data_IF_040819799065
#
_entry.id   IF_040819799065
#
_cell.length_a   1.000
_cell.length_b   1.000
_cell.length_c   1.000
_cell.angle_alpha   90.00
_cell.angle_beta   90.00
_cell.angle_gamma   90.00
#
_symmetry.space_group_name_H-M   'P 1'
#
loop_
_entity.id
_entity.type
_entity.pdbx_description
1 polymer ?
#
# COMPACT_ATOMS: atom_id res chain seq x y z
N UNK A 1 -12.84 -21.87 -23.40
CA UNK A 1 -13.33 -20.41 -23.17
C UNK A 1 -14.30 -20.34 -22.67
N UNK A 2 -15.76 -20.55 -22.96
CA UNK A 2 -17.13 -20.36 -23.16
C UNK A 2 -17.38 -20.41 -21.19
N UNK A 3 -17.25 -21.46 -20.98
CA UNK A 3 -17.75 -21.92 -18.99
C UNK A 3 -16.47 -20.94 -18.49
N UNK A 4 -14.99 -20.75 -18.60
CA UNK A 4 -14.53 -19.56 -18.02
C UNK A 4 -14.87 -18.47 -17.69
N UNK A 5 -15.31 -17.87 -19.43
CA UNK A 5 -16.28 -16.68 -18.98
C UNK A 5 -16.85 -16.43 -18.56
N UNK A 6 -18.45 -17.37 -18.52
CA UNK A 6 -19.58 -17.67 -17.78
C UNK A 6 -18.85 -17.61 -16.10
N UNK A 7 -18.00 -18.45 -15.69
CA UNK A 7 -17.50 -18.25 -14.12
C UNK A 7 -17.19 -17.10 -13.70
N UNK A 8 -16.40 -16.59 -15.04
CA UNK A 8 -15.59 -15.20 -14.53
C UNK A 8 -16.77 -14.20 -14.21
N UNK A 9 -17.70 -13.77 -15.62
CA UNK A 9 -19.18 -12.65 -15.23
C UNK A 9 -19.81 -12.93 -14.17
N UNK A 10 -20.22 -14.43 -13.98
CA UNK A 10 -21.19 -14.87 -12.98
C UNK A 10 -21.12 -15.02 -11.70
N UNK A 11 -19.63 -15.02 -11.40
CA UNK A 11 -19.18 -15.19 -10.35
C UNK A 11 -18.21 -14.61 -9.74
N UNK A 12 -17.40 -14.31 -10.47
CA UNK A 12 -15.63 -13.57 -9.86
C UNK A 12 -15.90 -11.98 -9.92
N UNK A 13 -16.59 -11.72 -11.16
CA UNK A 13 -17.25 -10.12 -11.19
C UNK A 13 -17.73 -9.06 -10.11
N UNK A 14 -18.78 -10.17 -9.93
CA UNK A 14 -19.95 -9.44 -8.77
C UNK A 14 -19.35 -9.46 -7.35
N UNK A 15 -18.39 -10.27 -7.02
CA UNK A 15 -17.35 -10.38 -5.73
C UNK A 15 -16.46 -9.36 -5.64
N UNK A 16 -16.11 -9.08 -6.86
CA UNK A 16 -14.60 -8.66 -7.05
C UNK A 16 -15.33 -6.93 -6.94
N UNK A 17 -16.86 -6.45 -7.89
CA UNK A 17 -17.48 -5.24 -7.75
C UNK A 17 -17.94 -4.76 -6.32
N UNK A 18 -18.16 -5.91 -5.68
CA UNK A 18 -18.59 -5.66 -4.26
C UNK A 18 -17.43 -5.60 -3.35
N UNK A 19 -16.47 -5.84 -3.10
CA UNK A 19 -15.32 -5.58 -2.84
C UNK A 19 -14.67 -4.41 -3.35
N UNK A 20 -14.65 -4.08 -4.39
CA UNK A 20 -13.89 -2.60 -5.00
C UNK A 20 -14.72 -1.47 -4.36
N UNK A 21 -16.05 -1.96 -4.00
CA UNK A 21 -17.19 -0.56 -3.81
C UNK A 21 -17.01 -0.59 -2.07
N UNK A 22 -16.45 -1.64 -1.60
CA UNK A 22 -16.90 -1.72 -0.07
C UNK A 22 -15.90 -0.42 0.43
N UNK A 23 -17.83 0.55 1.11
CA UNK A 23 -17.16 2.04 1.62
C UNK A 23 -16.15 1.68 2.81
N UNK A 24 -16.22 0.49 3.60
CA UNK A 24 -15.05 0.30 5.03
C UNK A 24 -13.82 0.39 4.22
N UNK A 25 -13.63 -0.87 3.35
CA UNK A 25 -12.41 -1.29 2.79
C UNK A 25 -11.59 0.20 2.15
N UNK A 26 -12.73 0.97 1.16
CA UNK A 26 -12.04 2.41 0.59
C UNK A 26 -11.67 2.63 2.02
N UNK A 27 -12.63 3.00 2.78
CA UNK A 27 -11.82 3.85 4.57
C UNK A 27 -11.15 3.84 5.03
N UNK A 28 -10.23 2.55 4.82
CA UNK A 28 -9.55 1.63 5.47
C UNK A 28 -8.08 2.46 4.97
N UNK A 29 -8.31 1.82 3.16
CA UNK A 29 -7.01 2.83 1.95
C UNK A 29 -6.90 3.63 2.27
N UNK A 30 -7.64 4.64 2.24
CA UNK A 30 -7.73 5.82 1.53
C UNK A 30 -7.27 6.59 3.09
N UNK A 31 -7.88 6.08 4.53
CA UNK A 31 -7.49 6.43 5.52
C UNK A 31 -5.87 6.64 6.22
N UNK A 32 -5.24 4.95 5.90
CA UNK A 32 -3.89 4.54 6.08
C UNK A 32 -2.93 5.65 5.04
N UNK A 33 -3.54 5.89 3.50
CA UNK A 33 -2.99 6.28 2.61
C UNK A 33 -2.65 8.05 2.77
N UNK A 34 -3.08 8.69 4.14
CA UNK A 34 -2.89 9.85 4.61
C UNK A 34 -1.37 9.15 5.14
N UNK A 35 -1.05 8.93 5.98
CA UNK A 35 0.15 8.85 6.88
C UNK A 35 1.45 8.49 5.37
N UNK A 36 1.03 7.91 4.05
CA UNK A 36 2.47 7.77 3.20
C UNK A 36 3.28 9.02 3.08
N UNK A 37 2.52 10.23 2.81
CA UNK A 37 3.62 11.40 2.89
C UNK A 37 4.53 11.36 3.97
N UNK A 38 4.15 11.26 4.79
CA UNK A 38 4.99 11.55 6.26
C UNK A 38 5.81 10.24 6.30
N UNK A 39 5.90 9.09 6.15
CA UNK A 39 6.28 7.97 6.39
C UNK A 39 7.61 8.25 5.44
N UNK A 40 7.42 8.54 3.46
CA UNK A 40 8.14 8.78 2.55
C UNK A 40 9.04 9.94 3.27
N UNK A 41 8.72 11.65 3.87
CA UNK A 41 9.67 12.02 4.40
C UNK A 41 10.05 11.85 5.78
N UNK A 42 9.99 10.82 6.57
CA UNK A 42 10.91 9.82 6.99
C UNK A 42 11.83 9.40 7.08
N UNK A 43 11.12 8.26 5.79
CA UNK A 43 12.62 7.77 5.18
C UNK A 43 13.64 8.72 4.57
N UNK A 44 12.96 9.29 4.09
CA UNK A 44 14.33 10.91 3.71
C UNK A 44 15.27 11.26 4.64
N UNK A 45 14.82 11.16 5.52
CA UNK A 45 16.09 11.92 6.76
C UNK A 45 16.45 10.65 7.18
N UNK A 46 16.00 9.26 7.00
CA UNK A 46 16.35 8.12 7.49
C UNK A 46 17.94 7.93 6.57
N UNK A 47 17.35 7.77 5.25
CA UNK A 47 18.53 7.85 4.29
C UNK A 47 19.24 8.34 4.49
N UNK A 48 19.85 9.55 4.86
CA UNK A 48 20.68 10.97 4.79
C UNK A 48 21.09 10.53 6.07
N UNK A 49 20.62 10.04 7.30
CA UNK A 49 20.90 9.52 8.74
C UNK A 49 22.24 8.06 8.53
N UNK A 50 21.40 7.34 8.02
CA UNK A 50 21.96 6.12 6.89
C UNK A 50 23.00 5.80 6.14
N UNK A 51 23.35 6.57 5.98
CA UNK A 51 24.05 6.39 4.29
C UNK A 51 25.03 6.07 4.44
N UNK A 52 25.77 4.84 3.33
CA UNK A 52 26.39 3.84 3.77
C UNK A 52 28.38 4.32 4.06
N UNK A 53 28.55 5.90 4.45
CA UNK A 53 29.53 5.66 4.01
C UNK A 53 30.02 6.76 5.57
N UNK A 54 31.29 5.90 6.18
CA UNK A 54 31.56 5.79 7.15
C UNK A 54 31.96 7.79 7.47
N UNK A 55 32.49 8.01 6.89
CA UNK A 55 33.29 9.53 7.06
C UNK A 55 31.63 10.35 7.04
N UNK A 56 30.64 9.82 6.17
CA UNK A 56 29.69 10.50 5.91
C UNK A 56 29.10 10.68 8.09
N UNK A 57 28.46 9.48 8.67
CA UNK A 57 28.10 9.30 9.38
C UNK A 57 28.47 9.67 10.95
N UNK A 58 30.52 9.41 10.68
CA UNK A 58 30.78 10.25 11.65
C UNK A 58 31.24 11.85 11.76
N UNK A 59 31.14 12.30 10.75
CA UNK A 59 30.87 13.65 10.63
C UNK A 59 29.45 14.49 11.04
N UNK A 60 28.09 13.98 10.64
CA UNK A 60 26.97 14.07 11.14
C UNK A 60 26.58 14.07 12.65
N UNK A 61 27.43 12.68 13.40
CA UNK A 61 27.57 12.56 14.39
C UNK A 61 28.70 13.68 15.36
N UNK A 62 29.65 13.94 14.55
CA UNK A 62 30.41 15.25 15.18
C UNK A 62 29.75 16.62 15.12
N UNK A 63 29.13 16.68 14.06
CA UNK A 63 28.13 17.54 13.87
C UNK A 63 26.71 18.26 14.74
N UNK A 64 26.58 16.99 15.41
CA UNK A 64 25.11 17.03 16.17
C UNK A 64 23.93 16.87 15.02
N UNK A 65 23.91 16.81 14.03
CA UNK A 65 23.03 16.81 12.92
C UNK A 65 22.12 15.96 13.32
N UNK A 66 22.99 13.93 13.26
CA UNK A 66 22.17 12.78 13.17
C UNK A 66 21.00 12.94 14.34
N UNK A 67 21.15 13.63 15.20
CA UNK A 67 19.93 14.04 16.31
C UNK A 67 18.50 14.28 15.53
N UNK A 68 18.68 15.55 15.09
CA UNK A 68 18.00 15.82 14.35
C UNK A 68 17.12 15.03 13.26
N UNK A 69 18.00 14.64 12.65
CA UNK A 69 17.59 13.53 11.77
C UNK A 69 16.37 12.33 11.74
N UNK A 70 17.21 11.93 13.42
CA UNK A 70 16.45 11.12 13.83
C UNK A 70 15.32 11.61 14.63
N UNK A 71 15.34 12.56 15.23
CA UNK A 71 14.30 13.07 15.45
C UNK A 71 12.98 13.45 14.39
N UNK A 72 13.51 13.27 13.77
CA UNK A 72 12.80 13.67 12.32
C UNK A 72 12.21 12.64 11.64
N UNK A 73 12.44 11.15 11.43
CA UNK A 73 12.20 10.05 11.37
C UNK A 73 11.05 9.51 12.53
N UNK A 74 11.28 9.44 14.07
CA UNK A 74 10.55 9.85 15.13
C UNK A 74 9.11 10.58 14.88
N UNK A 75 9.05 12.02 14.33
CA UNK A 75 8.05 12.22 14.16
C UNK A 75 7.22 12.24 13.35
N UNK A 76 7.82 11.60 12.40
CA UNK A 76 6.93 10.91 10.95
C UNK A 76 6.15 9.77 11.14
N UNK A 77 7.21 8.65 11.38
CA UNK A 77 6.94 7.24 11.47
C UNK A 77 5.60 7.11 12.98
N UNK A 78 6.00 8.08 14.14
CA UNK A 78 5.33 7.92 15.33
C UNK A 78 3.90 8.47 14.93
N UNK A 79 3.75 8.81 13.79
CA UNK A 79 1.96 9.39 13.61
C UNK A 79 1.15 8.56 12.80
N UNK A 80 1.89 7.72 12.52
CA UNK A 80 0.93 6.76 11.30
C UNK A 80 -0.03 6.16 11.81
N UNK A 81 -0.47 5.34 13.46
CA UNK A 81 -1.83 5.39 13.81
C UNK A 81 -3.05 6.64 14.12
N UNK A 82 -2.40 7.47 14.65
CA UNK A 82 -2.54 8.72 14.75
C UNK A 82 -3.80 9.37 13.45
N UNK A 83 -2.46 9.60 12.15
CA UNK A 83 -3.02 10.08 11.19
C UNK A 83 -3.88 8.93 11.09
N UNK A 84 -3.76 7.47 10.50
CA UNK A 84 -4.71 6.77 9.61
C UNK A 84 -6.43 6.79 10.69
N UNK A 85 -6.30 7.12 12.19
CA UNK A 85 -7.57 7.05 12.67
C UNK A 85 -8.90 8.36 12.20
N UNK A 86 -7.48 9.23 12.21
CA UNK A 86 -8.50 10.59 11.41
C UNK A 86 -8.91 10.35 10.28
N UNK A 87 -7.77 9.91 9.07
CA UNK A 87 -8.11 9.55 7.79
C UNK A 87 -9.05 8.42 7.54
N UNK A 88 -9.70 7.40 8.15
CA UNK A 88 -10.58 6.28 8.00
C UNK A 88 -11.44 6.88 8.66
N UNK A 89 -12.01 7.82 9.98
CA UNK A 89 -13.19 7.91 9.66
C UNK A 89 -13.28 9.61 9.07
N UNK A 90 -12.74 10.11 8.40
CA UNK A 90 -12.86 11.49 7.62
C UNK A 90 -13.00 10.77 6.28
N UNK A 91 -12.65 9.73 5.58
CA UNK A 91 -12.82 8.97 4.51
C UNK A 91 -13.84 8.53 4.65
N UNK A 92 -14.74 7.53 5.49
CA UNK A 92 -16.20 6.74 5.75
C UNK A 92 -17.13 8.02 5.77
N UNK A 93 -17.24 8.91 6.57
CA UNK A 93 -17.85 10.07 6.73
C UNK A 93 -18.23 11.03 5.24
N UNK A 94 -17.53 11.22 5.30
CA UNK A 94 -17.33 11.95 3.35
C UNK A 94 -17.95 10.65 2.33
N UNK A 95 -17.54 9.65 2.02
CA UNK A 95 -18.20 8.85 1.60
C UNK A 95 -20.31 8.39 1.92
N UNK A 96 -20.29 9.03 3.35
CA UNK A 96 -21.43 8.83 3.64
C UNK A 96 -22.28 10.41 4.29
N UNK A 97 -21.75 11.42 2.85
CA UNK A 97 -21.87 12.65 2.77
C UNK A 97 -22.40 13.48 4.23
N UNK A 98 -21.59 13.60 5.06
CA UNK A 98 -21.75 13.99 6.07
C UNK A 98 -20.09 14.67 6.79
N UNK A 99 -20.15 15.56 6.97
CA UNK A 99 -18.85 16.10 7.65
C UNK A 99 -17.38 15.59 7.80
N UNK A 100 -16.57 15.33 7.19
CA UNK A 100 -15.33 14.36 7.60
C UNK A 100 -14.49 14.55 8.39
N UNK A 101 -14.40 16.16 8.30
CA UNK A 101 -13.28 16.50 9.24
C UNK A 101 -13.88 16.70 10.61
N UNK A 102 -14.56 17.17 10.70
CA UNK A 102 -15.15 17.01 12.54
C UNK A 102 -15.17 15.20 12.98
N UNK A 103 -15.36 14.06 12.00
CA UNK A 103 -15.38 12.88 12.31
C UNK A 103 -14.02 12.31 12.21
N UNK A 104 -13.24 13.05 11.64
CA UNK A 104 -11.82 12.37 12.03
C UNK A 104 -11.25 13.10 13.40
N UNK A 105 -11.59 14.62 13.46
CA UNK A 105 -11.15 15.03 14.68
C UNK A 105 -11.46 14.20 16.24
N UNK A 106 -12.73 13.74 15.62
CA UNK A 106 -13.27 12.73 16.82
C UNK A 106 -13.06 11.72 16.61
N UNK A 107 -12.12 11.34 16.15
CA UNK A 107 -11.37 10.34 16.45
C UNK A 107 -10.40 10.07 16.55
N UNK A 108 -9.76 11.24 16.13
CA UNK A 108 -8.16 10.96 16.71
C UNK A 108 -8.06 11.66 18.19
N UNK A 109 -9.07 12.67 18.90
CA UNK A 109 -9.42 12.40 20.17
C UNK A 109 -9.62 11.21 20.68
N UNK A 110 -10.65 10.44 20.17
CA UNK A 110 -10.81 9.02 20.80
C UNK A 110 -9.67 7.93 20.74
N UNK A 111 -9.05 8.04 19.96
CA UNK A 111 -7.22 7.72 19.71
C UNK A 111 -6.90 8.07 20.94
N UNK A 112 -6.93 9.06 21.07
CA UNK A 112 -6.06 9.48 22.10
C UNK A 112 -6.72 8.90 23.97
N UNK A 113 -7.78 9.04 23.71
CA UNK A 113 -8.75 8.40 24.99
C UNK A 113 -8.44 7.30 25.32
N UNK A 114 -8.44 6.14 24.03
CA UNK A 114 -8.31 4.79 24.46
C UNK A 114 -6.66 4.28 24.32
N UNK A 115 -5.81 5.36 24.28
CA UNK A 115 -4.12 5.55 25.00
C UNK A 115 -4.02 5.15 25.94
N UNK A 116 -3.39 4.37 26.54
CA UNK A 116 -3.01 4.44 28.35
C UNK A 116 -1.93 5.34 28.23
N UNK A 117 -1.95 6.57 29.23
CA UNK A 117 -1.14 7.46 29.61
C UNK A 117 0.40 7.07 30.51
N UNK A 118 1.33 7.30 30.36
CA UNK A 118 2.49 7.07 30.64
C UNK A 118 2.87 8.20 32.07
N UNK A 119 3.26 7.87 33.25
CA UNK A 119 3.53 8.68 34.01
C UNK A 119 4.59 8.45 34.77
N UNK A 120 5.94 9.43 34.37
CA UNK A 120 7.46 9.14 34.81
C UNK A 120 7.96 10.67 35.58
N UNK A 121 9.04 10.69 36.40
CA UNK A 121 9.93 11.29 36.89
C UNK A 121 9.78 13.25 35.71
N UNK A 122 10.18 12.78 34.70
CA UNK A 122 9.60 14.09 33.84
C UNK A 122 7.93 14.43 33.28
N UNK A 123 6.81 13.68 33.89
CA UNK A 123 5.60 14.09 34.05
C UNK A 123 4.65 13.08 33.76
N UNK A 124 3.77 13.43 33.04
CA UNK A 124 2.70 12.06 32.21
C UNK A 124 3.24 12.69 30.53
N UNK A 125 2.86 11.50 29.61
CA UNK A 125 3.25 11.90 28.41
C UNK A 125 2.62 10.01 27.98
N UNK A 126 2.14 10.72 26.33
CA UNK A 126 1.92 9.40 25.44
C UNK A 126 2.90 8.72 25.23
N UNK A 127 2.49 7.22 25.09
CA UNK A 127 3.71 6.82 24.36
C UNK A 127 3.72 6.52 22.96
N UNK A 128 4.60 7.52 22.08
CA UNK A 128 4.72 7.38 20.44
C UNK A 128 4.76 6.31 19.80
N UNK A 129 4.78 5.19 20.54
CA UNK A 129 5.00 3.95 20.60
C UNK A 129 3.45 3.14 19.57
N UNK A 130 2.51 3.46 20.35
CA UNK A 130 1.14 3.36 20.16
C UNK A 130 0.82 5.04 19.03
N UNK A 131 1.05 5.98 18.77
CA UNK A 131 0.58 6.51 17.70
C UNK A 131 1.17 6.09 16.77
N UNK A 132 2.51 5.32 16.47
CA UNK A 132 3.26 5.05 15.34
C UNK A 132 2.19 3.36 14.92
N UNK A 133 3.04 2.52 14.05
CA UNK A 133 2.49 1.44 13.95
C UNK A 133 1.81 0.49 14.40
N UNK A 134 2.16 0.54 15.64
CA UNK A 134 1.06 -0.41 16.52
C UNK A 134 -0.19 0.18 16.48
N UNK A 135 -0.76 1.38 16.22
CA UNK A 135 -1.67 1.99 16.94
C UNK A 135 -3.05 1.61 15.44
N UNK A 136 -2.36 1.04 14.41
CA UNK A 136 -2.89 0.89 13.03
C UNK A 136 -4.03 0.36 13.12
N UNK A 137 -4.53 -0.99 13.70
CA UNK A 137 -5.67 -1.77 13.77
C UNK A 137 -6.65 -0.79 15.21
N UNK A 138 -5.56 -0.51 15.86
CA UNK A 138 -7.23 0.52 17.01
C UNK A 138 -7.41 1.18 15.61
N UNK A 139 -6.52 2.23 15.11
CA UNK A 139 -6.68 3.48 14.23
C UNK A 139 -8.20 2.99 13.15
N UNK A 140 -8.13 1.39 12.59
CA UNK A 140 -9.09 0.87 11.89
C UNK A 140 -10.50 1.07 12.58
N UNK A 141 -10.65 0.15 13.51
CA UNK A 141 -11.66 0.13 14.40
C UNK A 141 -12.54 1.28 15.01
N UNK A 142 -11.67 2.32 15.53
CA UNK A 142 -11.92 3.27 16.08
C UNK A 142 -12.68 4.21 15.32
N UNK A 143 -11.83 4.52 13.91
CA UNK A 143 -11.81 5.35 12.41
C UNK A 143 -13.29 5.14 12.37
N UNK A 144 -13.46 3.70 11.87
CA UNK A 144 -14.87 3.24 11.26
C UNK A 144 -16.35 3.80 12.22
N UNK A 145 -16.15 2.97 13.62
CA UNK A 145 -16.75 2.93 14.47
C UNK A 145 -17.75 4.50 14.94
N UNK A 146 -16.09 5.20 15.01
CA UNK A 146 -16.78 6.87 15.01
C UNK A 146 -17.31 7.56 13.63
N UNK A 147 -16.59 7.24 12.79
CA UNK A 147 -17.67 7.58 11.91
C UNK A 147 -19.20 7.15 11.49
N UNK A 148 -19.27 5.99 10.95
CA UNK A 148 -20.42 5.19 11.54
C UNK A 148 -21.46 5.71 12.55
N UNK A 149 -20.97 6.10 13.69
CA UNK A 149 -22.48 6.32 14.93
C UNK A 149 -21.94 8.20 14.40
N UNK A 150 -21.22 8.56 13.90
CA UNK A 150 -21.40 10.43 13.56
C UNK A 150 -22.02 10.40 12.32
N UNK A 151 -22.15 9.43 11.89
CA UNK A 151 -22.84 9.61 10.34
C UNK A 151 -24.52 9.45 10.28
N UNK A 152 -24.39 8.30 11.27
CA UNK A 152 -26.10 8.38 11.80
C UNK A 152 -26.92 9.47 12.98
N UNK A 153 -26.04 10.01 13.47
CA UNK A 153 -26.64 11.07 14.37
C UNK A 153 -26.68 12.06 13.29
N UNK A 154 -25.82 12.83 12.50
CA UNK A 154 -25.93 13.88 11.39
C UNK A 154 -27.50 13.40 10.09
N UNK A 155 -27.56 12.11 10.17
CA UNK A 155 -28.30 11.47 9.24
C UNK A 155 -29.65 11.94 9.36
N UNK A 156 -30.00 12.04 11.19
CA UNK A 156 -31.13 11.63 11.64
C UNK A 156 -31.02 12.97 12.21
N UNK A 157 -30.85 14.16 11.89
CA UNK A 157 -30.72 15.76 12.30
C UNK A 157 -30.79 15.78 13.76
N UNK A 158 -29.94 14.50 14.72
CA UNK A 158 -29.58 14.73 15.73
C UNK A 158 -28.17 15.38 16.31
N UNK A 159 -28.45 16.61 16.13
CA UNK A 159 -27.34 18.01 15.95
C UNK A 159 -27.87 19.15 16.37
N UNK A 160 -26.97 20.05 16.98
CA UNK A 160 -27.06 21.44 17.78
C UNK A 160 -27.00 21.70 16.20
N UNK A 161 -28.60 22.99 15.99
CA UNK A 161 -28.64 23.61 14.31
C UNK A 161 -28.11 25.17 15.21
N UNK A 162 -27.70 25.89 14.20
CA UNK A 162 -26.91 27.25 14.33
C UNK A 162 -28.60 28.30 12.92
N UNK A 163 -28.72 29.10 13.19
CA UNK A 163 -29.21 29.91 12.01
C UNK A 163 -28.48 29.96 10.75
N UNK A 164 -29.31 30.35 9.98
CA UNK A 164 -28.35 30.52 8.82
C UNK A 164 -27.73 32.28 8.59
N UNK A 165 -28.24 33.27 10.01
CA UNK A 165 -27.02 33.82 9.74
C UNK A 165 -25.57 34.08 10.51
N UNK A 166 -25.27 32.47 10.47
CA UNK A 166 -24.08 31.37 11.31
C UNK A 166 -23.00 31.08 10.43
N UNK A 167 -21.27 31.44 10.52
CA UNK A 167 -20.65 31.18 9.38
C UNK A 167 -20.81 29.77 9.80
N UNK A 168 -20.86 29.05 8.36
CA UNK A 168 -20.77 27.86 8.51
C UNK A 168 -19.68 26.92 9.01
N UNK A 169 -18.66 27.60 8.95
CA UNK A 169 -17.62 26.95 9.97
C UNK A 169 -17.83 26.24 11.06
N UNK A 170 -18.73 27.48 12.43
CA UNK A 170 -19.60 27.44 13.39
C UNK A 170 -20.51 26.39 13.29
N UNK A 171 -21.33 26.63 12.71
CA UNK A 171 -22.10 25.75 12.37
C UNK A 171 -22.00 24.46 12.12
N UNK A 172 -20.85 23.85 11.58
CA UNK A 172 -20.10 22.43 11.24
C UNK A 172 -20.15 21.90 12.92
N UNK A 173 -19.12 22.84 13.64
CA UNK A 173 -18.25 22.97 15.16
C UNK A 173 -19.48 22.30 16.26
N UNK A 174 -20.66 23.15 15.95
CA UNK A 174 -21.53 22.80 16.65
C UNK A 174 -22.70 21.73 16.60
N UNK A 175 -22.88 21.63 15.30
CA UNK A 175 -23.61 20.13 14.80
C UNK A 175 -22.44 18.81 15.07
N UNK A 176 -21.31 19.13 15.08
CA UNK A 176 -20.64 17.70 15.87
C UNK A 176 -20.47 17.43 17.46
N UNK A 177 -21.48 18.35 18.23
CA UNK A 177 -21.07 18.50 19.61
C UNK A 177 -21.61 17.27 20.26
N UNK A 178 -22.96 17.18 19.83
CA UNK A 178 -23.71 15.83 19.99
C UNK A 178 -23.23 14.57 19.92
N UNK A 179 -22.83 14.44 18.75
CA UNK A 179 -22.12 13.20 18.39
C UNK A 179 -21.08 12.86 19.02
N UNK A 180 -20.18 14.10 18.95
CA UNK A 180 -18.76 14.34 19.73
C UNK A 180 -18.78 13.65 20.63
N UNK A 181 -19.81 13.89 22.17
CA UNK A 181 -19.84 14.00 23.37
C UNK A 181 -20.34 12.21 23.47
N UNK A 182 -21.09 11.87 22.52
CA UNK A 182 -21.50 10.43 22.44
C UNK A 182 -20.03 9.42 22.37
N UNK A 183 -19.74 9.27 21.41
CA UNK A 183 -18.46 9.00 20.75
C UNK A 183 -17.40 8.95 21.98
N UNK A 184 -16.80 10.26 22.30
CA UNK A 184 -15.59 10.35 23.30
C UNK A 184 -16.04 9.59 24.52
N UNK A 185 -17.12 9.80 24.81
CA UNK A 185 -18.16 8.86 26.20
C UNK A 185 -17.53 7.70 25.93
N UNK A 186 -18.79 6.77 24.80
CA UNK A 186 -18.32 5.67 24.14
C UNK A 186 -16.76 5.00 24.55
N UNK A 187 -15.83 5.41 24.11
CA UNK A 187 -14.28 5.21 24.13
C UNK A 187 -13.76 5.36 25.66
N UNK A 188 -14.17 6.42 26.10
CA UNK A 188 -13.92 6.79 27.61
C UNK A 188 -14.60 5.03 28.44
N UNK A 189 -15.54 5.23 28.04
CA UNK A 189 -15.93 4.03 29.15
C UNK A 189 -15.57 2.42 28.16
N UNK A 190 -15.23 2.27 27.22
CA UNK A 190 -14.41 1.30 26.85
C UNK A 190 -12.87 1.20 27.77
N UNK A 191 -12.42 2.31 27.63
CA UNK A 191 -11.39 2.26 27.99
C UNK A 191 -11.37 1.76 29.63
N UNK A 192 -12.23 2.68 30.17
CA UNK A 192 -12.16 2.64 31.80
C UNK A 192 -12.68 1.24 32.24
N UNK A 193 -13.57 -0.06 31.12
CA UNK A 193 -13.78 -0.97 31.38
C UNK A 193 -12.87 -1.84 31.26
N UNK A 194 -11.83 -1.70 30.51
CA UNK A 194 -10.54 -2.59 29.92
C UNK A 194 -9.14 -2.30 31.04
N UNK A 195 -9.51 -0.80 31.96
CA UNK A 195 -8.57 -0.87 32.64
C UNK A 195 -9.34 -1.46 34.31
N UNK A 196 -10.49 -1.43 34.56
CA UNK A 196 -11.09 -2.22 35.88
C UNK A 196 -10.91 -3.52 36.01
N UNK A 197 -11.33 -4.12 34.10
CA UNK A 197 -11.13 -5.71 34.40
C UNK A 197 -9.57 -6.11 34.33
N UNK A 198 -8.53 -5.46 34.09
CA UNK A 198 -7.21 -5.69 33.81
C UNK A 198 -6.95 -6.36 32.69
N UNK A 199 -8.04 -6.31 31.95
CA UNK A 199 -7.12 -6.88 30.21
C UNK A 199 -6.81 -6.83 29.46
N UNK A 200 -5.74 -5.50 29.90
CA UNK A 200 -4.85 -4.91 29.09
C UNK A 200 -5.65 -3.59 28.63
N UNK A 201 -4.59 -2.90 27.28
CA UNK A 201 -5.00 -1.39 26.63
C UNK A 201 -5.90 -1.97 25.12
N UNK A 202 -7.01 -0.99 24.56
CA UNK A 202 -7.05 -1.90 23.19
C UNK A 202 -6.11 -1.66 22.29
N UNK A 203 -4.88 -1.67 22.43
CA UNK A 203 -4.07 -1.41 21.36
C UNK A 203 -3.37 -2.80 21.06
N UNK A 204 -3.09 -3.46 22.38
CA UNK A 204 -2.68 -4.49 22.81
C UNK A 204 -3.98 -5.96 22.62
N UNK A 205 -4.84 -5.75 22.69
CA UNK A 205 -5.68 -6.73 22.65
C UNK A 205 -6.31 -6.63 21.04
N UNK A 206 -5.72 -5.49 20.39
CA UNK A 206 -6.58 -5.62 18.50
C UNK A 206 -5.46 -5.99 18.46
N UNK A 207 -3.76 -5.63 18.39
CA UNK A 207 -3.04 -7.08 18.10
C UNK A 207 -3.07 -8.60 17.69
N UNK A 208 -3.85 -8.49 19.21
CA UNK A 208 -4.20 -10.37 19.77
C UNK A 208 -5.20 -10.53 18.44
N UNK A 209 -6.57 -9.60 18.58
CA UNK A 209 -7.79 -9.84 17.49
C UNK A 209 -7.22 -9.61 16.19
N UNK A 210 -6.95 -8.65 16.08
CA UNK A 210 -6.82 -8.64 14.27
C UNK A 210 -5.51 -8.52 13.85
N UNK A 211 -4.35 -8.40 14.53
CA UNK A 211 -2.70 -8.50 14.39
C UNK A 211 -2.85 -10.14 14.30
N UNK A 212 -2.78 -10.81 15.04
CA UNK A 212 -2.28 -12.41 14.73
C UNK A 212 -3.21 -13.14 13.32
N UNK A 213 -4.51 -12.69 13.50
CA UNK A 213 -5.24 -13.79 12.58
C UNK A 213 -4.81 -13.11 10.98
N UNK A 214 -4.34 -11.61 10.59
CA UNK A 214 -4.04 -11.10 9.58
C UNK A 214 -2.78 -11.98 9.54
N UNK A 215 -1.59 -11.30 10.56
CA UNK A 215 -0.26 -11.71 10.21
C UNK A 215 -0.17 -13.15 9.84
N UNK A 216 -1.16 -14.03 9.59
CA UNK A 216 -0.72 -15.48 9.06
C UNK A 216 -1.29 -15.31 7.62
N UNK A 217 -1.40 -14.72 7.09
CA UNK A 217 -1.72 -13.65 5.77
C UNK A 217 -0.47 -12.82 5.19
N UNK A 218 -0.36 -12.04 6.41
CA UNK A 218 0.76 -10.93 6.09
C UNK A 218 2.25 -11.08 6.59
N UNK A 219 2.46 -12.32 7.09
CA UNK A 219 3.86 -12.69 7.61
C UNK A 219 4.42 -13.59 7.31
N UNK A 220 4.08 -14.59 6.34
CA UNK A 220 4.79 -15.77 5.44
C UNK A 220 4.76 -15.58 4.40
N UNK A 221 5.32 -15.95 3.51
CA UNK A 221 5.18 -16.55 1.68
C UNK A 221 4.51 -17.20 0.96
N UNK A 222 3.53 -17.98 2.09
CA UNK A 222 2.63 -18.82 1.74
C UNK A 222 1.03 -17.65 1.60
N UNK A 223 1.00 -16.99 2.38
CA UNK A 223 -0.37 -16.26 2.33
C UNK A 223 0.37 -14.40 1.89
N UNK A 224 1.57 -14.22 1.72
CA UNK A 224 1.95 -13.43 0.41
C UNK A 224 1.70 -13.98 -1.21
N UNK A 225 1.77 -14.85 -1.42
CA UNK A 225 1.70 -15.50 -2.10
C UNK A 225 0.43 -15.48 -2.64
N UNK A 226 -0.98 -15.85 -2.40
CA UNK A 226 -2.52 -16.10 -2.19
C UNK A 226 -2.51 -14.25 -2.05
N UNK A 227 -1.85 -13.53 -1.75
CA UNK A 227 -2.12 -12.27 -1.46
C UNK A 227 -1.90 -11.77 -3.18
N UNK A 228 -1.27 -12.16 -3.83
CA UNK A 228 -0.65 -12.11 -5.28
C UNK A 228 -1.65 -12.63 -5.96
N UNK A 229 -2.13 -13.68 -5.83
CA UNK A 229 -2.98 -14.36 -6.41
C UNK A 229 -4.11 -13.39 -6.62
N UNK A 230 -4.83 -13.34 -5.73
CA UNK A 230 -5.78 -12.49 -5.08
C UNK A 230 -6.21 -11.13 -5.88
N UNK A 231 -4.67 -10.05 -6.13
CA UNK A 231 -4.20 -8.90 -6.75
C UNK A 231 -4.63 -9.36 -7.86
N UNK A 232 -4.17 -10.24 -8.61
CA UNK A 232 -3.65 -10.83 -9.87
C UNK A 232 -4.85 -10.72 -10.41
N UNK A 233 -5.99 -11.61 -10.08
CA UNK A 233 -7.37 -11.96 -10.42
C UNK A 233 -8.24 -10.88 -10.13
N UNK A 234 -8.30 -10.03 -9.61
CA UNK A 234 -8.82 -8.82 -9.26
C UNK A 234 -8.16 -7.70 -10.30
N UNK A 235 -7.21 -7.89 -10.65
CA UNK A 235 -6.65 -7.34 -12.16
C UNK A 235 -7.36 -7.88 -13.17
N UNK A 236 -7.26 -8.96 -13.41
CA UNK A 236 -7.75 -9.54 -14.39
C UNK A 236 -9.07 -9.57 -15.12
N UNK A 237 -10.50 -9.06 -13.75
CA UNK A 237 -11.44 -8.81 -13.90
C UNK A 237 -11.80 -7.53 -13.97
N UNK A 238 -10.59 -6.10 -14.21
CA UNK A 238 -10.76 -5.06 -14.37
C UNK A 238 -10.97 -4.20 -13.05
N UNK A 239 -10.49 -4.64 -11.98
CA UNK A 239 -11.01 -4.06 -10.83
C UNK A 239 -9.05 -3.59 -10.20
N UNK A 240 -9.03 -2.58 -9.76
CA UNK A 240 -6.94 -2.58 -9.23
C UNK A 240 -7.28 -3.42 -8.04
N UNK A 241 -6.16 -4.27 -8.15
CA UNK A 241 -6.00 -5.77 -6.97
C UNK A 241 -5.73 -5.05 -6.17
N UNK A 242 -4.27 -4.17 -6.01
CA UNK A 242 -3.81 -3.58 -5.28
C UNK A 242 -4.31 -3.02 -4.14
N UNK A 243 -5.55 -2.02 -4.66
CA UNK A 243 -6.60 -0.74 -3.69
C UNK A 243 -7.23 -2.26 -3.08
N UNK A 244 -7.71 -3.29 -3.31
CA UNK A 244 -8.22 -4.20 -2.66
C UNK A 244 -7.31 -5.20 -1.82
N UNK A 245 -6.37 -5.68 -1.43
CA UNK A 245 -6.17 -6.49 -1.40
C UNK A 245 -4.80 -5.60 -0.09
N UNK A 246 -4.48 -4.54 -0.96
CA UNK A 246 -3.75 -4.09 0.40
C UNK A 246 -4.64 -2.90 1.47
N UNK A 247 -5.79 -2.98 1.00
CA UNK A 247 -6.68 -2.13 2.57
C UNK A 247 -7.07 -3.34 3.64
N UNK A 248 -6.56 -4.63 3.23
CA UNK A 248 -6.84 -5.74 4.23
C UNK A 248 -5.50 -5.85 4.55
N UNK A 249 -4.09 -6.04 3.71
CA UNK A 249 -2.85 -6.47 4.58
C UNK A 249 -1.48 -5.27 4.39
N UNK A 250 -2.13 -3.75 4.34
CA UNK A 250 -0.85 -2.79 4.26
C UNK A 250 -0.66 -2.51 6.00
N UNK A 251 -1.49 -2.23 6.70
CA UNK A 251 -1.46 -2.83 8.04
C UNK A 251 -0.29 -3.48 8.62
N UNK A 252 -0.26 -4.74 8.43
CA UNK A 252 0.56 -5.65 8.80
C UNK A 252 1.95 -5.37 8.05
N UNK A 253 2.39 -4.99 7.20
CA UNK A 253 3.06 -5.15 6.07
C UNK A 253 4.14 -3.36 6.89
N UNK A 254 3.02 -2.53 7.32
CA UNK A 254 3.38 -1.57 7.71
C UNK A 254 4.25 -1.76 8.90
N UNK A 255 3.68 -2.29 10.29
CA UNK A 255 4.35 -2.71 10.96
C UNK A 255 5.13 -3.56 10.92
N UNK A 256 5.32 -4.08 10.19
CA UNK A 256 7.08 -5.13 9.64
C UNK A 256 7.87 -4.57 9.35
N UNK A 257 7.40 -3.22 8.67
CA UNK A 257 8.13 -1.76 8.62
C UNK A 257 9.03 -1.45 9.29
N UNK A 258 7.84 -0.93 10.13
CA UNK A 258 8.35 0.28 11.18
C UNK A 258 9.13 -0.75 12.59
N UNK A 259 9.30 -2.59 12.56
CA UNK A 259 10.13 -3.10 13.59
C UNK A 259 11.46 -3.18 13.06
N UNK A 260 11.56 -3.60 12.09
CA UNK A 260 12.51 -3.35 11.27
C UNK A 260 13.41 -2.10 11.51
N UNK A 261 12.88 -0.44 10.94
CA UNK A 261 13.53 0.60 10.90
C UNK A 261 13.72 0.31 12.42
N UNK A 262 12.71 0.49 14.19
CA UNK A 262 13.31 0.82 15.10
C UNK A 262 14.72 -0.14 15.58
N UNK A 263 14.71 -1.21 14.83
CA UNK A 263 16.04 -1.61 14.81
C UNK A 263 17.10 -1.64 14.28
N UNK A 264 16.86 -0.77 13.41
CA UNK A 264 17.84 -0.41 12.18
C UNK A 264 18.71 0.25 12.89
N UNK A 265 17.58 1.45 13.12
CA UNK A 265 18.16 3.41 13.57
C UNK A 265 19.00 2.83 15.16
N UNK A 266 18.22 1.52 15.60
CA UNK A 266 19.23 1.43 17.13
C UNK A 266 20.54 0.72 16.97
N UNK A 267 20.76 0.13 15.91
CA UNK A 267 21.95 -0.77 15.23
C UNK A 267 21.62 -0.74 13.76
N UNK A 268 22.70 -0.12 13.20
CA UNK A 268 22.76 -0.64 11.48
C UNK A 268 22.84 -2.29 11.29
N UNK A 269 23.82 -2.41 11.86
CA UNK A 269 23.93 -4.07 11.65
C UNK A 269 22.79 -4.98 12.60
N UNK A 270 22.27 -4.82 12.91
CA UNK A 270 21.18 -5.23 14.00
C UNK A 270 20.49 -6.66 12.99
N UNK A 271 19.68 -7.63 13.50
CA UNK A 271 19.34 -8.88 12.12
C UNK A 271 17.96 -8.20 12.50
N UNK A 272 17.65 -8.25 11.26
CA UNK A 272 16.11 -7.24 11.19
C UNK A 272 15.22 -8.56 10.86
N UNK A 273 13.73 -8.86 11.81
CA UNK A 273 13.30 -9.78 11.97
C UNK A 273 12.27 -9.81 11.07
N UNK A 274 11.99 -9.22 10.22
CA UNK A 274 10.72 -9.55 9.07
C UNK A 274 11.57 -9.15 7.74
N UNK A 275 11.16 -10.36 7.11
CA UNK A 275 11.55 -9.96 5.66
C UNK A 275 10.49 -9.52 4.31
N UNK A 276 9.33 -9.86 4.89
CA UNK A 276 7.58 -9.31 4.72
C UNK A 276 7.84 -8.03 5.31
N UNK A 277 7.59 -7.09 3.96
CA UNK A 277 7.27 -5.88 5.10
C UNK A 277 6.70 -4.97 3.42
N UNK A 278 6.22 -3.76 3.65
CA UNK A 278 5.64 -3.01 2.60
C UNK A 278 6.67 -2.73 1.23
N UNK A 279 8.18 -2.42 1.81
CA UNK A 279 8.66 -2.11 0.68
C UNK A 279 9.20 -3.08 0.11
N UNK A 280 9.06 -4.48 0.83
CA UNK A 280 9.29 -5.62 0.24
C UNK A 280 8.44 -6.70 -0.92
N UNK A 281 6.66 -5.91 -0.72
CA UNK A 281 5.74 -6.22 -1.52
C UNK A 281 6.13 -5.24 -2.98
N UNK A 282 5.80 -3.51 -2.45
CA UNK A 282 6.16 -2.81 -3.34
C UNK A 282 7.37 -2.78 -4.97
N UNK A 283 8.48 -3.00 -3.91
CA UNK A 283 9.29 -2.69 -4.62
C UNK A 283 10.33 -3.95 -5.30
N UNK A 284 10.32 -5.04 -4.00
CA UNK A 284 10.42 -6.45 -4.69
C UNK A 284 9.25 -7.13 -5.61
N UNK A 285 8.08 -7.71 -5.19
CA UNK A 285 7.24 -8.05 -5.77
C UNK A 285 6.67 -7.26 -7.02
N UNK A 286 6.46 -6.03 -6.57
CA UNK A 286 5.14 -5.76 -7.91
C UNK A 286 6.44 -4.56 -8.55
N UNK A 287 7.69 -4.60 -8.90
CA UNK A 287 8.52 -4.11 -9.87
C UNK A 287 7.51 -3.60 -11.39
N UNK A 288 7.28 -2.61 -11.55
CA UNK A 288 6.71 -2.03 -12.70
C UNK A 288 5.13 -1.93 -12.05
N UNK A 289 4.33 -2.81 -11.48
CA UNK A 289 3.10 -2.31 -10.97
C UNK A 289 2.65 -4.21 -10.70
N UNK A 290 1.10 -3.95 -10.86
CA UNK A 290 0.73 -5.20 -9.99
C UNK A 290 0.93 -6.49 -10.41
N UNK A 291 1.86 -6.75 -11.26
CA UNK A 291 1.59 -8.29 -12.12
C UNK A 291 3.34 -8.00 -12.48
N UNK A 292 4.25 -7.59 -11.64
CA UNK A 292 5.79 -7.25 -12.10
C UNK A 292 5.74 -6.90 -13.39
N UNK A 293 5.03 -5.46 -14.21
CA UNK A 293 4.96 -5.60 -15.96
C UNK A 293 6.00 -4.97 -16.29
N UNK A 294 7.06 -4.89 -15.39
CA UNK A 294 8.42 -3.83 -15.70
C UNK A 294 8.71 -4.83 -17.06
N UNK A 295 8.65 -6.26 -16.44
CA UNK A 295 8.89 -7.00 -17.90
C UNK A 295 8.89 -6.96 -18.69
N UNK A 296 6.80 -7.51 -18.64
CA UNK A 296 6.16 -7.04 -19.82
C UNK A 296 6.84 -5.67 -20.94
N UNK A 297 6.79 -4.86 -20.30
CA UNK A 297 7.09 -2.96 -20.92
C UNK A 297 8.27 -3.34 -21.52
N UNK A 298 9.60 -4.00 -20.92
CA UNK A 298 11.14 -4.48 -21.43
C UNK A 298 11.17 -4.62 -22.74
N UNK A 299 9.68 -6.01 -22.41
CA UNK A 299 10.07 -7.19 -23.95
C UNK A 299 9.34 -6.52 -25.09
N UNK A 300 7.91 -5.52 -25.26
CA UNK A 300 7.84 -4.63 -25.28
C UNK A 300 8.02 -4.39 -26.18
N UNK A 301 9.27 -3.14 -25.58
CA UNK A 301 10.27 -1.70 -25.92
C UNK A 301 11.32 -2.66 -26.80
N UNK A 302 12.07 -4.21 -26.27
CA UNK A 302 12.80 -4.79 -27.43
C UNK A 302 12.29 -5.23 -28.44
N UNK A 303 11.01 -5.74 -28.14
CA UNK A 303 10.70 -6.09 -29.84
C UNK A 303 9.73 -5.20 -30.67
N UNK A 304 9.66 -3.89 -30.48
CA UNK A 304 9.39 -2.80 -31.14
C UNK A 304 10.24 -2.06 -31.71
N UNK A 305 11.69 -2.08 -31.50
CA UNK A 305 13.14 -1.70 -32.19
C UNK A 305 12.91 -3.15 -33.56
N UNK A 306 12.58 -3.84 -33.64
CA UNK A 306 12.58 -5.38 -34.56
C UNK A 306 11.75 -4.37 -35.82
N UNK A 307 12.60 -4.14 -36.89
CA UNK A 307 11.75 -4.00 -37.85
C UNK A 307 10.44 -4.40 -38.58
N UNK A 308 9.96 -6.20 -38.15
CA UNK A 308 8.87 -6.61 -38.35
C UNK A 308 8.09 -6.46 -37.40
N UNK A 309 8.00 -5.44 -36.11
CA UNK A 309 7.18 -5.40 -35.31
C UNK A 309 6.15 -4.92 -35.58
N UNK A 310 4.72 -5.25 -35.03
CA UNK A 310 3.42 -4.72 -35.41
C UNK A 310 3.08 -3.11 -35.12
N UNK A 311 2.46 -2.70 -35.83
CA UNK A 311 2.26 -1.34 -35.81
C UNK A 311 1.56 -0.73 -33.88
N UNK A 312 1.15 -2.01 -33.81
CA UNK A 312 0.38 -2.07 -32.17
C UNK A 312 1.70 -2.02 -31.45
N UNK A 313 2.13 -2.77 -31.42
CA UNK A 313 3.72 -3.11 -30.61
C UNK A 313 4.55 -1.57 -30.45
N UNK A 314 4.91 -1.43 -31.12
CA UNK A 314 5.41 0.09 -31.81
C UNK A 314 4.72 1.12 -31.19
N UNK A 315 3.57 1.40 -31.46
CA UNK A 315 2.53 2.25 -30.64
C UNK A 315 2.62 2.04 -29.32
N UNK A 316 2.46 0.93 -28.66
CA UNK A 316 2.57 0.70 -26.88
C UNK A 316 3.54 0.93 -26.24
N UNK A 317 4.89 0.76 -27.36
CA UNK A 317 6.36 1.08 -26.53
C UNK A 317 6.53 2.01 -25.77
N UNK A 318 6.17 3.26 -26.37
CA UNK A 318 6.37 4.71 -25.27
C UNK A 318 5.55 5.06 -24.43
N UNK A 319 4.33 4.21 -24.88
CA UNK A 319 2.92 4.69 -23.96
C UNK A 319 3.42 3.63 -22.34
N UNK A 320 3.54 2.74 -22.71
CA UNK A 320 3.73 1.60 -21.47
C UNK A 320 5.02 1.83 -20.99
N UNK A 321 5.89 1.82 -21.23
CA UNK A 321 8.04 2.22 -20.94
C UNK A 321 7.54 3.03 -20.35
N UNK A 322 7.92 4.19 -20.27
CA UNK A 322 8.16 5.30 -19.30
C UNK A 322 6.96 5.22 -18.32
N UNK A 323 5.70 5.38 -18.18
CA UNK A 323 4.71 5.06 -16.71
C UNK A 323 5.47 3.63 -16.19
N UNK A 324 5.68 2.64 -17.10
CA UNK A 324 5.92 1.24 -16.10
C UNK A 324 7.44 1.46 -15.24
N UNK A 325 8.30 2.65 -15.95
CA UNK A 325 9.94 2.28 -15.08
C UNK A 325 9.31 3.24 -13.66
N UNK A 326 7.88 3.85 -13.87
CA UNK A 326 7.56 4.35 -12.61
C UNK A 326 6.78 3.57 -11.71
N UNK A 327 6.53 2.02 -12.12
CA UNK A 327 5.76 1.57 -11.46
C UNK A 327 4.14 1.54 -12.44
N UNK A 328 3.75 2.64 -12.49
CA UNK A 328 2.42 2.70 -13.27
C UNK A 328 2.40 1.79 -14.14
N UNK A 329 1.28 1.07 -14.29
CA UNK A 329 1.26 0.12 -15.26
C UNK A 329 -0.77 -0.34 -15.54
N UNK A 330 -0.96 0.96 -15.46
CA UNK A 330 -2.42 0.66 -15.99
C UNK A 330 -2.68 1.54 -17.70
N UNK A 331 -1.58 1.87 -18.40
CA UNK A 331 -1.23 1.90 -19.92
C UNK A 331 -1.11 0.54 -20.17
N UNK A 332 -0.14 -0.39 -19.81
CA UNK A 332 0.17 -1.66 -20.17
C UNK A 332 -0.90 -2.52 -19.88
N UNK A 333 -2.16 -2.50 -18.54
CA UNK A 333 -3.09 -3.14 -18.29
C UNK A 333 -4.12 -2.96 -19.32
N UNK A 334 -4.72 -1.90 -19.44
CA UNK A 334 -5.37 -1.39 -20.41
C UNK A 334 -5.17 -0.86 -22.00
N UNK A 335 -4.18 -0.74 -22.30
CA UNK A 335 -3.77 -0.37 -23.90
C UNK A 335 -3.23 -1.51 -24.49
N UNK A 336 -2.90 -3.09 -24.08
CA UNK A 336 -2.85 -3.89 -23.80
C UNK A 336 -4.10 -4.86 -23.24
N UNK A 337 -4.79 -5.83 -24.21
CA UNK A 337 -5.88 -6.10 -23.74
C UNK A 337 -5.41 -7.53 -22.24
N UNK A 338 -4.60 -7.04 -21.74
CA UNK A 338 -4.18 -7.81 -20.29
C UNK A 338 -5.57 -7.99 -19.54
N UNK A 339 -6.21 -6.86 -19.48
CA UNK A 339 -7.51 -7.78 -19.04
C UNK A 339 -8.70 -8.34 -19.72
N UNK A 340 -8.64 -9.69 -19.28
CA UNK A 340 -9.45 -10.97 -19.86
C UNK A 340 -8.77 -11.59 -20.86
N UNK A 341 -7.58 -10.94 -20.98
CA UNK A 341 -6.83 -12.10 -21.97
C UNK A 341 -6.22 -12.75 -20.82
N UNK A 342 -6.87 -14.44 -21.45
CA UNK A 342 -6.06 -15.99 -20.66
C UNK A 342 -4.32 -15.73 -21.16
N UNK A 343 -3.87 -15.32 -22.07
CA UNK A 343 -2.71 -15.52 -22.40
C UNK A 343 -1.60 -14.93 -21.36
N UNK A 344 -2.24 -13.85 -20.92
CA UNK A 344 -1.34 -12.53 -20.61
C UNK A 344 -1.65 -12.68 -19.37
N UNK A 345 -2.87 -13.19 -18.72
CA UNK A 345 -2.99 -13.63 -17.03
C UNK A 345 -1.77 -14.15 -16.35
N UNK A 346 -1.38 -15.44 -17.01
CA UNK A 346 -1.08 -16.69 -16.53
C UNK A 346 1.16 -15.73 -16.35
N UNK A 347 1.67 -15.19 -17.14
CA UNK A 347 3.09 -14.25 -16.70
C UNK A 347 2.38 -13.35 -15.31
N UNK A 348 1.08 -12.77 -15.67
CA UNK A 348 0.95 -11.78 -14.97
C UNK A 348 0.98 -12.28 -13.71
N UNK A 349 0.51 -12.93 -13.76
CA UNK A 349 0.84 -13.96 -11.90
C UNK A 349 2.30 -14.33 -11.97
N UNK A 350 2.57 -15.33 -12.25
CA UNK A 350 3.70 -15.91 -12.80
C UNK A 350 4.93 -15.18 -12.36
N UNK A 351 5.40 -13.97 -13.07
CA UNK A 351 5.90 -12.87 -12.46
C UNK A 351 6.33 -12.75 -10.88
N UNK A 352 5.10 -11.80 -10.40
CA UNK A 352 5.12 -11.32 -9.01
C UNK A 352 5.37 -12.91 -8.16
N UNK A 353 5.27 -13.91 -8.50
CA UNK A 353 5.03 -15.29 -7.54
C UNK A 353 6.29 -15.20 -7.62
N UNK A 354 7.33 -15.29 -8.72
CA UNK A 354 8.71 -15.65 -9.01
C UNK A 354 9.44 -14.50 -8.12
N UNK A 355 8.96 -13.15 -8.79
CA UNK A 355 9.89 -12.26 -7.56
C UNK A 355 9.74 -12.19 -6.00
N UNK A 356 8.49 -13.18 -5.70
CA UNK A 356 8.43 -12.62 -3.80
C UNK A 356 9.09 -14.19 -3.76
N UNK A 357 9.25 -14.97 -4.29
CA UNK A 357 9.76 -16.40 -3.98
C UNK A 357 11.50 -16.02 -3.23
N UNK A 358 11.89 -15.67 -5.06
CA UNK A 358 13.37 -15.42 -5.26
C UNK A 358 13.70 -14.37 -4.02
N UNK A 359 12.90 -13.43 -4.08
CA UNK A 359 13.33 -12.11 -2.77
C UNK A 359 13.59 -12.67 -1.47
N UNK A 360 12.49 -13.45 -1.17
CA UNK A 360 12.19 -13.98 -0.17
C UNK A 360 13.65 -14.93 0.45
N UNK A 361 13.65 -16.21 -0.44
CA UNK A 361 14.62 -16.72 -0.06
C UNK A 361 16.07 -16.00 -0.10
N UNK A 362 15.99 -15.11 -0.80
CA UNK A 362 17.89 -14.27 -0.96
C UNK A 362 17.67 -13.61 0.46
N UNK A 363 16.87 -13.00 0.53
CA UNK A 363 16.80 -12.03 2.10
C UNK A 363 16.72 -13.49 3.35
N UNK A 364 16.24 -14.25 3.05
CA UNK A 364 15.99 -15.54 4.38
C UNK A 364 17.20 -15.98 4.36
N UNK A 365 18.28 -16.53 3.45
CA UNK A 365 19.64 -17.02 3.00
C UNK A 365 20.81 -15.88 4.07
N UNK A 366 20.22 -14.67 3.69
CA UNK A 366 21.07 -13.82 3.97
C UNK A 366 22.31 -13.75 3.22
N UNK A 367 21.65 -13.86 1.72
CA UNK A 367 22.73 -13.58 0.60
C UNK A 367 22.35 -12.00 0.07
N UNK A 368 21.16 -11.21 0.33
CA UNK A 368 20.57 -10.12 0.37
C UNK A 368 20.30 -9.59 1.76
N UNK A 369 20.39 -8.13 1.96
CA UNK A 369 20.20 -7.34 2.97
C UNK A 369 18.28 -7.02 3.09
N UNK A 370 17.92 -7.73 4.22
CA UNK A 370 16.25 -7.15 4.58
C UNK A 370 16.07 -6.03 4.17
N UNK A 371 14.69 -6.02 3.89
CA UNK A 371 14.70 -4.20 3.99
C UNK A 371 14.28 -3.41 5.44
N UNK A 372 14.77 -2.44 5.31
CA UNK A 372 15.09 -1.60 6.94
C UNK A 372 14.35 -0.77 7.25
N UNK A 373 13.19 -1.06 6.82
CA UNK A 373 12.01 -0.07 7.18
C UNK A 373 11.78 1.46 6.18
N UNK A 374 13.02 1.38 6.04
CA UNK A 374 13.30 2.76 4.48
C UNK A 374 11.93 2.32 3.46
N UNK A 375 11.03 3.45 3.79
CA UNK A 375 10.02 3.55 2.37
C UNK A 375 9.81 4.39 1.72
N UNK A 376 9.99 3.97 -0.03
CA UNK A 376 10.46 5.17 -0.85
C UNK A 376 8.50 5.14 -1.09
N UNK A 377 8.64 6.22 -1.98
CA UNK A 377 7.26 6.22 -3.34
C UNK A 377 7.41 4.70 -3.79
N UNK A 378 6.29 4.19 -3.98
CA UNK A 378 5.98 2.97 -4.65
C UNK A 378 5.96 3.66 -6.11
N UNK A 379 6.24 4.63 -6.51
CA UNK A 379 6.77 4.97 -8.13
C UNK A 379 8.03 5.21 -8.06
N UNK A 380 9.00 4.36 -6.96
CA UNK A 380 10.76 4.74 -7.28
C UNK A 380 10.94 3.93 -8.13
N UNK A 381 12.04 4.43 -9.29
CA UNK A 381 12.26 3.40 -10.09
C UNK A 381 12.90 2.01 -9.62
N UNK A 382 12.44 1.11 -10.04
CA UNK A 382 13.58 -0.42 -9.53
C UNK A 382 15.08 0.19 -10.23
N UNK A 383 16.13 -0.76 -9.75
CA UNK A 383 17.35 -0.20 -9.17
C UNK A 383 17.57 0.38 -7.67
N UNK A 384 17.14 1.58 -8.13
CA UNK A 384 17.58 2.78 -7.17
C UNK A 384 16.62 2.14 -5.54
N UNK A 385 15.30 1.87 -6.21
CA UNK A 385 14.41 1.82 -4.90
C UNK A 385 14.87 0.38 -3.94
N UNK A 386 15.76 -0.91 -4.48
CA UNK A 386 16.14 -2.00 -3.81
C UNK A 386 17.54 -1.59 -2.97
N UNK A 387 18.36 -0.30 -3.93
CA UNK A 387 19.30 0.06 -3.32
C UNK A 387 18.95 0.75 -1.63
N UNK A 388 18.06 1.64 -1.66
CA UNK A 388 17.26 2.30 -1.23
C UNK A 388 16.91 1.74 0.19
N UNK A 389 15.77 1.10 -0.04
CA UNK A 389 14.57 0.47 1.01
C UNK A 389 15.61 -0.55 1.30
N UNK A 390 17.19 -1.51 0.90
CA UNK A 390 17.79 -2.16 1.42
C UNK A 390 19.11 -1.49 2.99
N UNK A 391 18.81 -0.41 3.06
CA UNK A 391 19.68 0.59 4.12
C UNK A 391 20.81 0.86 3.42
N UNK A 392 20.17 1.27 1.75
CA UNK A 392 21.67 1.47 0.68
C UNK A 392 22.49 0.38 0.38
N UNK A 393 22.22 -0.80 0.49
CA UNK A 393 22.83 -1.79 0.62
C UNK A 393 22.82 -2.79 -0.74
N UNK A 394 23.60 -2.41 -1.61
CA UNK A 394 24.06 -2.45 -3.16
C UNK A 394 23.41 -4.24 -3.21
N UNK A 395 23.16 -4.93 -2.39
CA UNK A 395 22.62 -6.12 -2.72
C UNK A 395 21.09 -6.46 -3.21
N UNK A 396 20.61 -5.50 -2.36
CA UNK A 396 18.75 -4.58 -2.66
C UNK A 396 18.67 -4.67 -4.36
N UNK A 397 20.02 -3.80 -4.93
CA UNK A 397 19.77 -3.23 -6.39
C UNK A 397 19.92 -4.40 -7.35
N UNK A 398 21.14 -5.51 -6.69
CA UNK A 398 21.33 -6.42 -7.86
C UNK A 398 20.14 -7.43 -7.90
N UNK A 399 19.29 -7.75 -6.30
CA UNK A 399 18.18 -8.82 -6.64
C UNK A 399 16.96 -8.18 -7.36
N UNK A 400 16.82 -6.51 -7.39
CA UNK A 400 15.96 -6.26 -8.38
C UNK A 400 16.46 -6.59 -9.87
N UNK A 401 17.47 -6.14 -10.44
CA UNK A 401 18.00 -6.29 -11.33
C UNK A 401 17.92 -8.35 -11.81
N UNK A 402 17.97 -9.18 -11.09
CA UNK A 402 17.82 -10.73 -11.09
C UNK A 402 16.27 -10.64 -11.29
N UNK A 403 15.33 -10.20 -10.27
CA UNK A 403 14.00 -10.42 -10.61
C UNK A 403 13.16 -9.49 -12.14
N UNK A 404 13.90 -8.56 -12.47
CA UNK A 404 13.46 -7.41 -13.75
C UNK A 404 13.72 -8.81 -14.94
N UNK A 405 15.14 -9.60 -14.74
CA UNK A 405 15.89 -10.30 -16.12
C UNK A 405 14.77 -11.87 -15.98
N UNK A 406 14.19 -11.87 -14.95
CA UNK A 406 13.07 -13.39 -14.50
C UNK A 406 12.09 -12.60 -15.31
N UNK A 407 11.30 -11.56 -14.98
CA UNK A 407 10.10 -11.02 -15.09
C UNK A 407 10.11 -10.56 -16.72
N UNK A 408 11.19 -10.23 -17.37
CA UNK A 408 11.66 -10.35 -18.83
C UNK A 408 11.83 -11.54 -19.88
N UNK A 409 12.32 -12.79 -18.73
CA UNK A 409 11.84 -14.21 -19.22
C UNK A 409 10.76 -15.13 -19.62
N UNK A 410 10.45 -14.49 -18.35
CA UNK A 410 8.21 -14.88 -17.93
C UNK A 410 7.79 -14.47 -19.23
N UNK A 411 7.96 -13.11 -19.32
CA UNK A 411 6.87 -12.34 -20.53
C UNK A 411 7.38 -12.64 -21.65
N UNK A 412 8.76 -12.78 -21.94
CA UNK A 412 9.00 -12.84 -23.13
C UNK A 412 8.22 -14.15 -24.30
N UNK A 413 8.01 -15.27 -23.61
CA UNK A 413 7.51 -16.23 -24.55
C UNK A 413 5.95 -15.51 -24.36
N UNK A 414 5.06 -15.13 -23.96
CA UNK A 414 4.07 -15.07 -23.42
C UNK A 414 3.59 -13.44 -24.83
N UNK A 415 4.50 -12.46 -24.78
CA UNK A 415 4.32 -11.76 -26.02
C UNK A 415 4.48 -11.59 -26.71
N UNK A 416 5.10 -12.76 -27.43
CA UNK A 416 5.61 -13.26 -28.52
C UNK A 416 4.48 -13.95 -29.01
N UNK A 417 3.81 -14.33 -28.77
CA UNK A 417 2.76 -15.19 -29.15
C UNK A 417 1.81 -13.87 -29.32
N UNK A 418 1.09 -13.16 -28.62
CA UNK A 418 0.77 -11.94 -28.74
C UNK A 418 0.82 -11.37 -30.13
N UNK A 419 2.32 -10.79 -30.06
CA UNK A 419 3.17 -10.44 -31.38
C UNK A 419 2.54 -10.72 -32.43
N UNK A 420 3.13 -12.19 -32.76
CA UNK A 420 2.29 -13.06 -33.62
C UNK A 420 1.17 -13.01 -34.33
N UNK A 421 0.02 -13.09 -33.23
CA UNK A 421 -1.34 -12.54 -33.21
C UNK A 421 -1.62 -10.78 -33.97
N UNK A 422 -0.87 -10.30 -33.14
CA UNK A 422 -0.91 -8.43 -33.79
C UNK A 422 -1.11 -8.51 -35.50
N UNK A 423 0.43 -9.16 -35.83
CA UNK A 423 1.16 -9.44 -36.98
C UNK A 423 0.14 -9.99 -38.31
N UNK A 424 -0.55 -11.23 -37.65
CA UNK A 424 -1.11 -11.99 -38.46
C UNK A 424 -2.77 -11.40 -38.35
N UNK A 425 -3.21 -10.12 -37.61
CA UNK A 425 -4.55 -9.60 -37.99
C UNK A 425 -4.09 -8.28 -38.76
N UNK A 426 -2.88 -7.66 -38.53
CA UNK A 426 -2.58 -6.73 -39.81
C UNK A 426 -2.07 -6.76 -41.27
N UNK A 427 -1.65 -8.04 -41.18
CA UNK A 427 -1.50 -8.74 -42.49
C UNK A 427 -3.04 -9.24 -43.04
N UNK A 428 -4.05 -9.26 -42.68
CA UNK A 428 -5.60 -9.82 -42.77
C UNK A 428 -6.12 -8.54 -43.05
N UNK A 429 -6.09 -7.58 -42.44
CA UNK A 429 -6.58 -6.41 -42.80
C UNK A 429 -6.22 -5.64 -44.55
N UNK A 430 -4.49 -6.02 -44.16
CA UNK A 430 -3.70 -5.77 -45.65
C UNK A 430 -4.24 -6.06 -46.61
N UNK A 431 -4.79 -7.16 -46.25
CA UNK A 431 -5.60 -8.10 -47.74
C UNK A 431 -6.82 -7.75 -47.83
N UNK A 432 -7.50 -7.13 -46.69
CA UNK A 432 -8.86 -6.76 -46.77
C UNK A 432 -9.30 -5.15 -47.45
N UNK A 433 -8.08 -4.24 -47.27
CA UNK A 433 -8.35 -3.23 -47.83
C UNK A 433 -7.62 -3.22 -49.22
N UNK A 434 -6.82 -4.01 -49.80
CA UNK A 434 -6.73 -4.29 -50.92
C UNK A 434 -7.71 -4.75 -52.05
N UNK A 435 -8.30 -5.85 -51.40
CA UNK A 435 -9.85 -6.64 -52.06
C UNK A 435 -10.69 -5.31 -51.97
N UNK A 436 -11.14 -4.69 -51.40
CA UNK A 436 -12.14 -3.03 -51.33
C UNK A 436 -11.76 -2.03 -52.64
N UNK A 437 -9.87 -2.07 -52.84
CA UNK A 437 -9.67 -0.90 -53.50
C UNK A 437 -9.67 -1.96 -55.01
N UNK A 438 -10.13 -2.94 -55.18
CA UNK A 438 -9.47 -3.79 -56.50
C UNK A 438 -10.92 -4.31 -56.81
N UNK A 439 -12.04 -4.03 -56.07
CA UNK A 439 -13.80 -4.32 -56.56
C UNK A 439 -14.39 -3.51 -56.71
#
# INVERSE_FOLDING_TARGET
>A
MKKLNEFLEEKMLPIAAKLGANKVLISIRDGITLSMPLIIIGSLFMIIASFPVKAWTDWLTAVGIDTYLWKGVDGSFGLMGLVASFGIANSLARQNKVDGVSAGIIALSSFIIVTPFVSGETGTGIPVGYMGSKGLFVAMILGIVSALIFSWFIKRNIQIKLPDSVPPAVARSFSALIPGAVIITLWLVVFAILDRVNIGNIHDLMMIILGKPLGLLGNNIFGTIIAILLNSLFWFVGIHGGNVVNSILQPIWLMNSDANRLLFQADSAANLPNIITLPFIDNFVYMGGGGATIGLVIVIAIIARRRNASKMTKAMAPLTLTPGIFNINEPAMFGLPIVMNVSLIIPFILAPVANAIISYVAMASGLVAKTTGITVSWTMPPILSGFLTTGNHISGAVLQIVCILVDVAIYWFFYKAVEKQNLALEAAEEVEVNNNIMG
#
